data_IF_511808573814
#
_entry.id   IF_511808573814
#
_cell.length_a   1.000
_cell.length_b   1.000
_cell.length_c   1.000
_cell.angle_alpha   90.00
_cell.angle_beta   90.00
_cell.angle_gamma   90.00
#
_symmetry.space_group_name_H-M   'P 1'
#
loop_
_entity.id
_entity.type
_entity.pdbx_description
1 polymer ?
#
# COMPACT_ATOMS: atom_id res chain seq x y z
N UNK A 1 34.84 -53.94 22.26
CA UNK A 1 36.10 -53.40 22.36
C UNK A 1 36.63 -52.76 21.79
N UNK A 2 36.76 -51.01 22.23
CA UNK A 2 37.94 -49.88 22.90
C UNK A 2 38.81 -49.93 21.65
N UNK A 3 39.36 -49.11 21.33
CA UNK A 3 38.91 -47.50 21.75
C UNK A 3 39.62 -46.44 20.47
N UNK A 4 38.83 -45.12 20.54
CA UNK A 4 39.29 -43.65 21.26
C UNK A 4 40.18 -43.36 20.83
N UNK A 5 40.46 -42.12 20.49
CA UNK A 5 41.39 -41.02 20.28
C UNK A 5 40.68 -40.18 18.98
N UNK A 6 40.32 -38.80 19.64
CA UNK A 6 40.33 -37.45 19.00
C UNK A 6 41.43 -36.42 19.34
N UNK A 7 41.39 -35.67 18.61
CA UNK A 7 42.00 -34.40 18.65
C UNK A 7 41.77 -33.21 17.38
N UNK A 8 40.99 -32.25 17.98
CA UNK A 8 40.97 -30.95 17.14
C UNK A 8 42.72 -29.82 17.34
N UNK A 9 43.02 -29.18 16.64
CA UNK A 9 43.54 -27.78 16.38
C UNK A 9 44.22 -27.25 14.83
N UNK A 10 44.02 -26.43 14.27
CA UNK A 10 43.55 -24.95 14.60
C UNK A 10 44.84 -24.08 14.50
N UNK A 11 45.09 -23.83 13.27
CA UNK A 11 45.97 -22.40 12.65
C UNK A 11 45.74 -21.96 11.80
N UNK A 12 45.86 -20.19 12.10
CA UNK A 12 45.16 -19.01 11.72
C UNK A 12 46.58 -18.71 10.65
N UNK A 13 47.05 -17.69 9.73
CA UNK A 13 48.15 -17.20 9.29
C UNK A 13 47.88 -15.81 10.11
N UNK A 14 49.38 -15.65 10.15
CA UNK A 14 50.18 -14.58 10.86
C UNK A 14 50.00 -13.02 10.30
N UNK A 15 50.15 -11.84 10.64
CA UNK A 15 50.04 -10.74 10.25
C UNK A 15 51.24 -10.05 9.70
N UNK A 16 50.77 -9.04 8.85
CA UNK A 16 51.96 -7.80 8.34
C UNK A 16 52.90 -7.47 9.28
N UNK A 17 53.81 -6.16 8.61
CA UNK A 17 53.56 -4.46 8.59
C UNK A 17 54.25 -4.50 7.04
N UNK A 18 54.15 -2.99 6.43
CA UNK A 18 54.72 -1.79 6.50
C UNK A 18 53.82 -0.50 5.71
N UNK A 19 54.31 0.51 6.52
CA UNK A 19 54.00 1.86 6.13
C UNK A 19 54.30 2.30 4.88
N UNK A 20 53.76 4.00 4.61
CA UNK A 20 53.89 5.33 4.49
C UNK A 20 53.10 5.71 3.85
N UNK A 21 52.51 7.22 4.37
CA UNK A 21 52.57 8.33 4.99
C UNK A 21 52.86 9.43 3.29
N UNK A 22 52.23 10.24 3.21
CA UNK A 22 52.09 11.02 2.63
C UNK A 22 51.13 12.51 2.97
N UNK A 23 51.66 13.37 4.02
CA UNK A 23 50.87 15.07 4.20
C UNK A 23 50.70 15.69 3.18
N UNK A 24 49.31 16.64 2.41
CA UNK A 24 49.66 17.68 2.07
C UNK A 24 48.28 18.43 2.18
N UNK A 25 48.02 19.30 2.98
CA UNK A 25 47.34 20.66 3.03
C UNK A 25 46.17 21.45 1.66
N UNK A 26 45.28 21.43 2.38
CA UNK A 26 44.49 22.52 2.33
C UNK A 26 44.02 23.52 0.67
N UNK A 27 42.49 23.15 1.15
CA UNK A 27 42.03 24.55 -0.21
C UNK A 27 40.64 24.35 0.24
N UNK A 28 40.51 25.62 0.09
CA UNK A 28 38.76 26.19 0.18
C UNK A 28 37.93 26.07 -0.55
N UNK A 29 36.23 25.76 0.47
CA UNK A 29 35.44 26.66 0.17
C UNK A 29 34.64 25.87 -0.65
N UNK A 30 33.74 25.68 -0.61
CA UNK A 30 32.10 25.47 -1.33
C UNK A 30 31.06 25.44 -0.35
N UNK A 31 29.96 26.80 0.20
CA UNK A 31 28.89 26.77 0.91
C UNK A 31 27.67 26.47 -0.36
N UNK A 32 27.08 25.47 0.62
CA UNK A 32 25.90 25.08 0.16
C UNK A 32 24.81 24.82 1.03
N UNK A 33 23.92 25.63 1.44
CA UNK A 33 22.96 25.43 2.39
C UNK A 33 22.06 24.02 1.94
N UNK A 34 22.03 23.29 2.84
CA UNK A 34 20.86 22.32 3.00
C UNK A 34 19.61 22.99 3.78
N UNK A 35 18.71 23.33 2.18
CA UNK A 35 17.37 23.53 2.23
C UNK A 35 16.74 22.43 3.43
N UNK A 36 16.80 22.59 4.48
CA UNK A 36 15.35 21.84 5.42
C UNK A 36 13.79 22.09 4.43
N UNK A 37 13.74 20.64 3.77
CA UNK A 37 12.02 20.60 3.22
C UNK A 37 11.36 20.25 4.42
N UNK A 38 11.04 21.10 5.05
CA UNK A 38 9.51 21.07 6.10
C UNK A 38 8.82 20.04 5.32
N UNK A 39 8.24 18.99 5.86
CA UNK A 39 6.79 18.48 5.56
C UNK A 39 5.52 19.71 5.26
N UNK A 40 4.72 19.98 4.69
CA UNK A 40 3.74 20.28 5.37
C UNK A 40 2.67 19.43 6.09
N UNK A 41 2.71 20.25 7.28
CA UNK A 41 1.53 20.30 8.03
C UNK A 41 0.18 20.39 7.41
N UNK A 42 -0.56 19.45 7.64
CA UNK A 42 -2.42 19.82 7.27
C UNK A 42 -2.50 19.89 7.98
N UNK A 43 -3.12 21.09 8.03
CA UNK A 43 -4.01 22.03 9.09
C UNK A 43 -5.36 21.66 8.56
N UNK A 44 -6.48 21.39 9.35
CA UNK A 44 -7.82 22.00 8.80
C UNK A 44 -8.46 22.30 7.68
N UNK A 45 -9.53 21.33 6.75
CA UNK A 45 -9.89 22.24 5.49
C UNK A 45 -11.40 21.57 5.90
N UNK A 46 -12.29 22.12 5.88
CA UNK A 46 -13.63 21.24 6.04
C UNK A 46 -14.42 20.73 4.70
N UNK A 47 -15.22 19.96 5.21
CA UNK A 47 -15.98 19.34 4.04
C UNK A 47 -16.56 20.41 3.00
N UNK A 48 -16.31 20.72 2.18
CA UNK A 48 -17.14 20.98 0.73
C UNK A 48 -16.18 21.18 -0.23
N UNK A 49 -16.91 20.23 -1.23
CA UNK A 49 -16.70 20.63 -3.27
C UNK A 49 -15.82 19.26 -3.00
N UNK A 50 -16.51 18.58 -4.28
CA UNK A 50 -15.94 17.59 -4.68
C UNK A 50 -15.05 18.37 -6.31
N UNK A 51 -13.49 18.23 -5.74
CA UNK A 51 -12.55 18.90 -7.08
C UNK A 51 -11.14 17.99 -6.88
N UNK A 52 -11.28 16.91 -6.80
CA UNK A 52 -10.30 15.94 -7.59
C UNK A 52 -10.07 16.24 -9.49
N UNK A 53 -10.11 17.51 -9.07
CA UNK A 53 -9.68 18.27 -10.79
C UNK A 53 -8.64 17.72 -11.13
N UNK A 54 -8.46 16.81 -11.79
CA UNK A 54 -6.97 16.28 -12.49
C UNK A 54 -5.70 16.41 -11.96
N UNK A 55 -4.97 15.76 -11.12
CA UNK A 55 -3.59 15.79 -10.70
C UNK A 55 -3.07 15.69 -12.05
N UNK A 56 -2.40 16.62 -12.94
CA UNK A 56 -1.81 17.05 -14.45
C UNK A 56 -0.57 16.78 -13.43
N UNK A 57 0.30 16.07 -12.82
CA UNK A 57 1.69 16.28 -13.00
C UNK A 57 2.20 15.12 -13.98
N UNK A 58 2.76 15.78 -15.09
CA UNK A 58 3.21 14.71 -16.37
C UNK A 58 2.19 14.09 -17.16
N UNK A 59 0.75 14.78 -17.35
CA UNK A 59 -0.06 14.60 -18.59
C UNK A 59 -0.98 13.20 -18.19
N UNK A 60 -0.36 12.20 -17.08
CA UNK A 60 -1.15 10.65 -16.94
C UNK A 60 -2.25 10.94 -16.42
N UNK A 61 -3.77 10.46 -16.43
CA UNK A 61 -4.59 10.33 -15.61
C UNK A 61 -4.49 9.22 -14.61
N UNK A 62 -4.69 9.85 -13.37
CA UNK A 62 -4.92 8.37 -12.27
C UNK A 62 -5.55 7.07 -12.89
N UNK A 63 -5.10 6.19 -12.65
CA UNK A 63 -5.55 4.80 -12.26
C UNK A 63 -6.82 4.58 -11.45
N UNK A 64 -7.84 3.69 -11.40
CA UNK A 64 -8.20 3.16 -10.24
C UNK A 64 -7.81 1.84 -10.01
N UNK A 65 -8.10 1.18 -9.04
CA UNK A 65 -7.39 0.17 -8.40
C UNK A 65 -8.66 -0.44 -7.34
N UNK A 66 -8.82 -1.96 -7.22
CA UNK A 66 -9.67 -2.45 -6.59
C UNK A 66 -8.21 -3.52 -5.96
N UNK A 67 -8.00 -3.10 -4.49
CA UNK A 67 -7.31 -4.23 -3.90
C UNK A 67 -8.11 -5.19 -3.25
N UNK A 68 -7.86 -6.27 -3.21
CA UNK A 68 -8.35 -7.68 -2.66
C UNK A 68 -7.33 -8.36 -1.81
N UNK A 69 -7.94 -7.88 -0.12
CA UNK A 69 -6.92 -8.88 0.51
C UNK A 69 -8.06 -9.32 2.05
N UNK A 70 -7.39 -10.06 3.04
CA UNK A 70 -8.40 -10.42 3.86
C UNK A 70 -8.32 -9.47 5.03
N UNK A 71 -9.61 -9.60 6.01
CA UNK A 71 -9.23 -8.73 6.99
C UNK A 71 -8.08 -8.39 7.81
N UNK A 72 -7.15 -9.43 7.65
CA UNK A 72 -6.11 -9.53 8.54
C UNK A 72 -4.90 -8.46 7.52
N UNK A 73 -4.72 -8.30 6.07
CA UNK A 73 -3.91 -7.80 5.88
C UNK A 73 -4.54 -6.06 5.68
N UNK A 74 -5.89 -5.71 5.63
CA UNK A 74 -6.25 -4.97 6.16
C UNK A 74 -6.35 -4.05 7.01
N UNK A 75 -6.11 -4.65 8.45
CA UNK A 75 -5.97 -4.52 9.79
C UNK A 75 -4.55 -3.68 9.80
N UNK A 76 -3.52 -4.58 9.35
CA UNK A 76 -2.09 -4.52 9.88
C UNK A 76 -1.52 -3.20 8.43
N UNK A 77 -2.69 -2.94 7.19
CA UNK A 77 -2.46 -1.75 6.53
C UNK A 77 -2.68 -0.19 7.47
N UNK A 78 -3.77 -0.52 7.87
CA UNK A 78 -4.44 0.44 9.21
C UNK A 78 -3.22 0.59 10.37
N UNK A 79 -2.95 -0.37 11.07
CA UNK A 79 -1.96 -0.21 12.51
C UNK A 79 -0.89 0.73 11.69
N UNK A 80 -0.35 0.15 10.58
CA UNK A 80 0.61 1.23 9.68
C UNK A 80 0.20 2.56 9.15
N UNK A 81 -0.98 2.87 9.60
CA UNK A 81 -1.20 4.28 9.48
C UNK A 81 -1.27 4.70 7.97
N UNK A 82 -2.00 3.99 7.11
CA UNK A 82 -2.25 3.89 5.54
C UNK A 82 -0.91 4.98 4.94
N UNK A 83 0.59 4.62 5.24
CA UNK A 83 1.37 5.19 4.94
C UNK A 83 2.37 4.02 3.74
N UNK A 84 1.52 2.26 3.90
CA UNK A 84 2.57 1.52 2.82
C UNK A 84 1.35 0.39 2.51
N UNK A 85 0.89 0.07 1.38
CA UNK A 85 0.36 -1.32 1.43
C UNK A 85 1.18 -2.12 0.50
N UNK A 86 1.29 -3.58 0.54
CA UNK A 86 1.98 -4.73 -0.12
C UNK A 86 1.09 -6.02 -0.79
N UNK A 87 1.49 -6.12 -1.88
CA UNK A 87 0.78 -6.60 -2.84
C UNK A 87 1.16 -8.13 -2.89
N UNK A 88 0.41 -9.40 -3.40
CA UNK A 88 1.10 -10.67 -3.30
C UNK A 88 2.17 -10.79 -4.21
N UNK A 89 3.27 -11.99 -4.00
CA UNK A 89 4.30 -12.12 -4.52
C UNK A 89 3.92 -12.18 -6.37
N UNK A 90 2.74 -12.90 -6.81
CA UNK A 90 2.12 -13.16 -7.67
C UNK A 90 1.69 -11.88 -9.09
N UNK A 91 1.81 -10.47 -8.00
CA UNK A 91 1.34 -9.60 -8.79
C UNK A 91 2.37 -8.09 -9.37
N UNK A 92 4.10 -8.56 -9.30
CA UNK A 92 4.89 -8.09 -10.00
C UNK A 92 4.32 -7.02 -11.01
N UNK A 93 4.34 -7.41 -12.30
CA UNK A 93 3.88 -7.03 -13.26
C UNK A 93 2.49 -6.08 -13.45
N UNK A 94 1.59 -6.55 -12.55
CA UNK A 94 -0.17 -5.49 -12.60
C UNK A 94 0.55 -4.36 -11.11
N UNK A 95 1.47 -4.17 -10.23
CA UNK A 95 1.85 -3.56 -9.34
C UNK A 95 2.98 -2.33 -10.04
N UNK A 96 3.79 -2.46 -11.23
CA UNK A 96 4.69 -2.09 -11.70
C UNK A 96 3.93 -0.83 -12.22
N UNK A 97 2.44 -1.05 -12.69
CA UNK A 97 1.60 -0.10 -13.75
C UNK A 97 1.00 0.88 -12.87
N UNK A 98 1.32 0.87 -11.62
CA UNK A 98 0.65 1.72 -10.45
C UNK A 98 1.53 2.98 -10.09
N UNK A 99 1.29 4.17 -10.61
CA UNK A 99 2.07 5.12 -10.36
C UNK A 99 1.53 6.33 -9.56
N UNK A 100 2.40 6.98 -8.57
CA UNK A 100 1.84 8.37 -7.95
C UNK A 100 0.42 8.91 -8.41
N UNK A 101 -0.44 9.03 -7.78
CA UNK A 101 -1.34 9.66 -8.31
C UNK A 101 -2.62 8.78 -8.89
N UNK A 102 -2.71 7.15 -8.67
CA UNK A 102 -3.11 5.83 -8.34
C UNK A 102 -4.38 5.79 -7.42
N UNK A 103 -5.17 5.47 -7.45
CA UNK A 103 -6.18 5.33 -6.53
C UNK A 103 -6.60 3.72 -6.13
N UNK A 104 -6.81 3.61 -4.81
CA UNK A 104 -6.23 2.44 -4.21
C UNK A 104 -8.26 2.32 -3.81
N UNK A 105 -8.87 0.97 -3.77
CA UNK A 105 -10.36 0.92 -3.51
C UNK A 105 -9.93 -0.88 -2.38
N UNK A 106 -9.87 -0.78 -1.05
CA UNK A 106 -9.69 -1.76 -0.14
C UNK A 106 -11.38 -2.96 -0.32
N UNK A 107 -11.43 -3.70 -1.22
CA UNK A 107 -11.94 -4.96 -0.94
C UNK A 107 -11.95 -6.27 -0.18
N UNK A 108 -12.68 -6.48 1.09
CA UNK A 108 -12.30 -7.39 2.07
C UNK A 108 -13.36 -8.87 1.87
N UNK A 109 -11.73 -9.94 1.43
CA UNK A 109 -12.40 -10.85 1.39
C UNK A 109 -12.96 -11.28 2.51
N UNK A 110 -13.54 -12.32 2.29
CA UNK A 110 -15.17 -12.86 3.50
C UNK A 110 -15.80 -12.37 3.74
N UNK A 111 -15.50 -10.63 4.33
CA UNK A 111 -16.57 -10.19 4.64
C UNK A 111 -17.73 -9.02 3.20
N UNK A 112 -16.83 -9.94 2.15
CA UNK A 112 -17.32 -9.24 0.91
C UNK A 112 -18.14 -7.45 0.86
N UNK A 113 -17.21 -6.40 1.49
CA UNK A 113 -17.50 -5.21 1.72
C UNK A 113 -16.65 -4.17 1.14
N UNK A 114 -16.35 -3.19 1.05
CA UNK A 114 -15.63 -2.19 0.71
C UNK A 114 -15.40 -1.10 1.73
N UNK A 115 -13.82 -1.01 2.51
CA UNK A 115 -13.23 -0.87 3.94
C UNK A 115 -12.88 0.83 3.34
N UNK A 116 -12.40 0.99 2.29
CA UNK A 116 -12.09 2.34 1.98
C UNK A 116 -11.28 2.64 1.06
N UNK A 117 -10.78 3.78 0.32
CA UNK A 117 -10.10 4.12 -0.58
C UNK A 117 -8.46 4.82 0.08
N UNK A 118 -7.76 4.86 -0.60
CA UNK A 118 -6.30 5.18 -0.53
C UNK A 118 -5.99 5.80 -1.65
N UNK A 119 -4.52 6.62 -1.71
CA UNK A 119 -4.12 7.46 -2.73
C UNK A 119 -2.99 6.92 -2.90
N UNK A 120 -1.92 6.57 -4.00
CA UNK A 120 -0.63 6.13 -4.19
C UNK A 120 0.57 7.33 -4.19
N UNK A 121 1.12 7.36 -3.22
CA UNK A 121 1.88 8.86 -3.26
C UNK A 121 3.55 8.50 -4.05
N UNK A 122 3.87 7.25 -4.24
CA UNK A 122 5.39 6.91 -4.56
C UNK A 122 5.10 5.99 -5.36
N UNK A 123 6.15 5.63 -6.24
CA UNK A 123 6.47 4.35 -7.33
C UNK A 123 6.55 3.16 -6.27
N UNK A 124 6.38 2.02 -7.01
CA UNK A 124 6.29 0.56 -6.45
C UNK A 124 7.94 0.21 -6.04
N UNK A 125 7.59 -0.66 -4.44
CA UNK A 125 9.29 -0.69 -4.06
C UNK A 125 9.37 -2.38 -3.62
N UNK A 126 9.94 -2.81 -3.76
CA UNK A 126 9.99 -4.24 -3.72
C UNK A 126 11.21 -4.38 -1.97
N UNK A 127 10.55 -5.36 -1.08
CA UNK A 127 10.51 -5.33 0.74
C UNK A 127 9.90 -6.90 0.93
N UNK A 128 10.76 -7.75 1.33
CA UNK A 128 9.92 -8.70 1.86
C UNK A 128 10.04 -9.25 3.68
N UNK A 129 10.39 -7.73 4.18
CA UNK A 129 9.90 -8.21 5.55
C UNK A 129 9.17 -8.17 5.51
N UNK A 130 8.40 -9.11 6.65
CA UNK A 130 7.27 -9.91 6.73
C UNK A 130 6.22 -8.75 7.68
N UNK A 131 5.77 -7.89 6.94
CA UNK A 131 4.55 -6.97 7.95
C UNK A 131 3.37 -7.67 7.80
N UNK A 132 2.62 -7.94 6.51
CA UNK A 132 1.61 -8.17 6.46
C UNK A 132 1.61 -9.96 6.55
N UNK A 133 0.84 -10.80 7.33
CA UNK A 133 0.65 -12.51 7.35
C UNK A 133 -0.97 -12.56 6.93
N UNK A 134 -0.77 -13.55 5.76
CA UNK A 134 -1.82 -14.74 5.60
C UNK A 134 -2.09 -15.79 6.37
N UNK A 135 -3.02 -16.16 7.04
CA UNK A 135 -3.10 -17.40 7.22
C UNK A 135 -3.60 -18.18 6.74
N UNK A 136 -4.01 -18.12 5.44
CA UNK A 136 -3.83 -19.13 3.86
C UNK A 136 -2.84 -19.02 3.24
N UNK A 137 -1.97 -18.33 3.36
CA UNK A 137 -0.32 -18.27 3.01
C UNK A 137 1.05 -17.78 3.55
N UNK A 138 1.16 -18.82 4.41
CA UNK A 138 1.91 -18.00 5.80
C UNK A 138 3.47 -18.05 5.38
N UNK A 139 4.01 -18.05 4.25
CA UNK A 139 5.30 -17.52 3.44
C UNK A 139 5.03 -16.97 2.64
N UNK A 140 3.52 -15.85 2.35
CA UNK A 140 3.05 -14.67 1.79
C UNK A 140 3.99 -13.46 2.21
N UNK A 141 4.98 -13.21 1.74
CA UNK A 141 5.44 -11.56 2.62
C UNK A 141 4.74 -10.33 1.72
N UNK A 142 4.18 -10.08 0.95
CA UNK A 142 3.86 -9.14 0.13
C UNK A 142 5.04 -8.44 -0.63
N UNK A 143 6.05 -8.61 -1.40
CA UNK A 143 6.95 -7.82 -1.58
C UNK A 143 6.64 -6.80 -2.08
N UNK A 144 6.33 -6.81 -3.31
CA UNK A 144 5.71 -5.33 -3.96
C UNK A 144 4.99 -4.41 -3.09
N UNK A 145 5.61 -3.15 -2.92
CA UNK A 145 4.69 -2.24 -2.23
C UNK A 145 4.49 -1.10 -3.00
N UNK A 146 3.60 -0.17 -2.57
CA UNK A 146 3.69 1.06 -2.87
C UNK A 146 3.55 2.02 -1.56
N UNK A 147 4.02 3.52 -1.64
CA UNK A 147 3.72 4.17 -0.05
C UNK A 147 2.08 4.83 -0.80
N UNK A 148 1.23 4.93 0.74
CA UNK A 148 0.02 5.69 0.26
C UNK A 148 -0.39 6.08 1.53
N UNK A 149 -1.15 7.09 1.02
CA UNK A 149 -1.78 7.66 2.26
C UNK A 149 -3.61 7.42 2.04
N UNK A 150 -4.31 7.41 3.52
CA UNK A 150 -5.47 7.07 3.40
C UNK A 150 -6.47 8.44 2.83
N UNK A 151 -7.82 7.97 1.84
CA UNK A 151 -8.15 8.61 1.29
C UNK A 151 -9.84 9.04 2.35
N UNK A 152 -10.43 7.93 2.05
CA UNK A 152 -11.75 7.34 3.02
C UNK A 152 -11.99 6.39 3.69
N UNK A 153 -11.75 6.30 5.08
CA UNK A 153 -11.21 5.08 5.75
C UNK A 153 -12.24 5.02 6.86
N UNK A 154 -13.37 3.67 6.63
CA UNK A 154 -14.55 3.89 6.96
C UNK A 154 -14.41 2.36 8.65
N UNK A 155 -15.21 2.85 9.77
CA UNK A 155 -15.11 1.81 10.81
C UNK A 155 -16.35 1.05 10.42
N UNK A 156 -15.85 -0.43 10.98
CA UNK A 156 -15.77 -2.04 9.88
C UNK A 156 -17.25 -2.00 10.29
N UNK A 157 -18.02 -1.54 11.09
CA UNK A 157 -19.56 -1.07 11.26
C UNK A 157 -20.30 -0.72 10.03
N UNK A 158 -19.71 0.34 9.43
CA UNK A 158 -19.97 1.09 8.47
C UNK A 158 -19.66 0.50 6.89
N UNK A 159 -18.37 -0.72 6.64
CA UNK A 159 -18.63 -0.81 5.21
C UNK A 159 -19.50 -1.30 4.26
N UNK A 160 -18.85 -0.90 3.32
CA UNK A 160 -20.41 -0.92 1.87
C UNK A 160 -20.43 -2.51 1.66
N UNK A 161 -21.13 -3.11 1.54
CA UNK A 161 -21.50 -4.29 0.97
C UNK A 161 -21.56 -3.99 -0.67
N UNK A 162 -20.76 -4.80 -1.52
CA UNK A 162 -19.89 -4.94 -2.78
C UNK A 162 -21.25 -5.59 -3.63
N UNK A 163 -22.01 -6.34 -2.75
CA UNK A 163 -22.90 -6.66 -3.89
C UNK A 163 -24.12 -5.59 -3.96
N UNK A 164 -24.27 -4.77 -3.44
CA UNK A 164 -25.36 -3.68 -3.42
C UNK A 164 -25.26 -2.51 -4.56
N UNK A 165 -23.44 -2.82 -4.58
CA UNK A 165 -22.85 -2.07 -5.65
C UNK A 165 -22.93 -2.96 -7.18
N UNK A 166 -23.38 -3.85 -7.79
CA UNK A 166 -22.82 -4.95 -8.38
C UNK A 166 -23.68 -4.24 -9.93
N UNK A 167 -25.01 -3.62 -9.65
CA UNK A 167 -26.02 -3.22 -10.71
C UNK A 167 -25.49 -1.97 -11.30
N UNK A 168 -24.54 -0.97 -10.50
CA UNK A 168 -24.19 -0.10 -10.57
C UNK A 168 -22.91 0.54 -11.04
N UNK A 169 -21.70 -1.17 -10.73
CA UNK A 169 -20.27 -1.03 -11.32
C UNK A 169 -20.53 -1.68 -12.80
N UNK A 170 -19.70 -0.96 -13.78
CA UNK A 170 -19.33 -1.79 -15.04
C UNK A 170 -18.58 -2.48 -14.50
N UNK A 171 -17.53 -2.77 -14.03
CA UNK A 171 -16.94 -4.06 -13.79
C UNK A 171 -17.48 -5.29 -13.14
N UNK A 172 -18.15 -5.35 -12.13
CA UNK A 172 -18.80 -6.38 -11.89
C UNK A 172 -20.01 -6.57 -12.54
N UNK A 173 -20.38 -5.78 -13.98
CA UNK A 173 -21.70 -6.30 -14.70
C UNK A 173 -21.32 -7.06 -15.84
N UNK A 174 -20.09 -7.65 -15.92
CA UNK A 174 -19.15 -8.25 -16.68
C UNK A 174 -19.21 -9.85 -16.62
N UNK A 175 -20.17 -9.91 -14.83
CA UNK A 175 -20.17 -11.36 -14.29
C UNK A 175 -21.98 -11.32 -14.04
N UNK A 176 -22.66 -12.21 -14.41
CA UNK A 176 -23.88 -12.50 -14.18
C UNK A 176 -24.18 -11.79 -12.58
N UNK A 177 -25.22 -11.91 -12.35
CA UNK A 177 -25.65 -11.50 -10.68
C UNK A 177 -25.40 -12.72 -9.90
N UNK A 178 -25.78 -13.75 -10.21
CA UNK A 178 -25.52 -15.02 -9.20
C UNK A 178 -24.37 -15.37 -9.42
N UNK A 179 -23.21 -14.35 -9.69
CA UNK A 179 -21.86 -14.90 -10.09
C UNK A 179 -20.85 -13.49 -10.17
N UNK A 180 -21.66 -12.67 -9.12
CA UNK A 180 -21.21 -11.42 -9.02
C UNK A 180 -19.43 -11.06 -8.30
N UNK A 181 -19.50 -12.52 -7.37
CA UNK A 181 -18.39 -12.49 -6.81
C UNK A 181 -17.34 -13.23 -7.51
N UNK A 182 -17.26 -13.47 -8.63
CA UNK A 182 -15.94 -13.65 -9.78
C UNK A 182 -15.54 -12.48 -9.76
N UNK A 183 -15.74 -11.11 -10.15
CA UNK A 183 -15.43 -9.99 -9.96
C UNK A 183 -14.35 -9.79 -9.33
N UNK A 184 -14.29 -10.41 -8.20
CA UNK A 184 -13.17 -10.40 -6.94
C UNK A 184 -12.24 -10.96 -6.84
N UNK A 185 -12.31 -12.41 -7.56
CA UNK A 185 -11.15 -13.10 -7.21
C UNK A 185 -9.89 -12.74 -8.36
N UNK A 186 -8.81 -12.26 -6.93
CA UNK A 186 -7.71 -11.92 -7.61
C UNK A 186 -7.06 -11.20 -6.48
N UNK A 187 -6.20 -10.22 -6.60
CA UNK A 187 -5.03 -9.58 -5.68
C UNK A 187 -5.87 -8.32 -5.87
N UNK A 188 -5.42 -7.46 -7.37
CA UNK A 188 -5.63 -6.54 -7.43
C UNK A 188 -6.70 -6.31 -8.98
N UNK A 189 -7.36 -5.60 -9.60
CA UNK A 189 -8.06 -5.17 -10.70
C UNK A 189 -7.96 -3.91 -10.92
N UNK A 190 -7.85 -3.45 -12.22
CA UNK A 190 -8.05 -2.25 -12.55
C UNK A 190 -9.75 -1.94 -12.68
N UNK A 191 -10.13 -0.55 -12.27
CA UNK A 191 -11.17 -0.50 -12.57
C UNK A 191 -11.60 0.90 -13.40
N UNK A 192 -12.83 0.74 -14.06
CA UNK A 192 -12.46 2.48 -14.99
C UNK A 192 -13.13 3.50 -13.97
N UNK A 193 -12.95 4.67 -13.95
CA UNK A 193 -13.18 5.82 -12.98
C UNK A 193 -14.24 5.93 -12.35
N UNK A 194 -15.19 5.61 -13.67
CA UNK A 194 -17.02 6.19 -13.09
C UNK A 194 -17.09 4.50 -11.57
N UNK A 195 -16.72 3.60 -11.91
CA UNK A 195 -17.01 2.52 -10.76
C UNK A 195 -16.47 3.23 -9.57
N UNK A 196 -15.01 3.85 -9.59
CA UNK A 196 -14.22 4.54 -8.76
C UNK A 196 -14.94 5.37 -7.75
N UNK A 197 -15.30 6.58 -8.71
CA UNK A 197 -15.86 7.64 -8.23
C UNK A 197 -17.04 7.27 -7.93
N UNK A 198 -18.11 6.46 -8.31
CA UNK A 198 -18.99 5.75 -7.66
C UNK A 198 -18.94 5.66 -5.67
N UNK A 199 -18.12 4.28 -5.97
CA UNK A 199 -17.69 3.83 -4.96
C UNK A 199 -17.23 4.28 -3.69
N UNK A 200 -16.26 5.51 -4.06
CA UNK A 200 -16.07 6.88 -3.17
C UNK A 200 -17.07 7.95 -2.47
N UNK A 201 -18.07 7.79 -3.39
CA UNK A 201 -19.39 8.94 -3.06
C UNK A 201 -20.38 8.00 -2.28
N UNK A 202 -19.95 6.96 -2.10
CA UNK A 202 -20.96 5.42 -1.18
C UNK A 202 -20.32 5.74 0.17
N UNK A 203 -18.65 5.30 0.28
CA UNK A 203 -17.98 5.73 1.33
C UNK A 203 -17.82 6.88 1.46
N UNK A 204 -17.92 7.89 1.19
CA UNK A 204 -18.06 9.27 1.90
C UNK A 204 -19.83 9.34 2.80
N UNK A 205 -20.79 9.24 2.04
CA UNK A 205 -22.57 8.84 2.52
C UNK A 205 -22.45 8.35 3.42
N UNK A 206 -21.24 7.01 3.53
CA UNK A 206 -21.38 6.49 4.60
C UNK A 206 -20.63 6.57 6.32
N UNK A 207 -19.47 7.40 5.84
CA UNK A 207 -18.81 7.94 6.74
C UNK A 207 -19.70 8.93 7.61
N UNK A 208 -20.61 10.06 6.29
CA UNK A 208 -21.34 11.07 7.34
C UNK A 208 -22.26 10.35 8.30
N UNK A 209 -22.81 9.16 7.55
CA UNK A 209 -23.82 9.12 8.23
C UNK A 209 -23.60 8.12 10.06
N UNK A 210 -21.97 7.69 9.82
CA UNK A 210 -21.26 7.23 11.21
C UNK A 210 -21.29 8.73 12.15
N UNK A 211 -20.61 9.91 11.42
CA UNK A 211 -20.57 11.06 12.13
C UNK A 211 -21.32 11.90 12.78
N UNK A 212 -22.57 11.79 12.31
CA UNK A 212 -24.26 11.93 12.74
C UNK A 212 -24.81 11.45 13.88
N UNK A 213 -24.55 9.82 13.71
CA UNK A 213 -24.65 9.24 14.91
C UNK A 213 -24.42 9.20 15.86
N UNK A 214 -23.02 9.32 15.93
CA UNK A 214 -21.96 9.75 17.38
C UNK A 214 -21.84 11.20 17.44
N UNK A 215 -22.29 12.44 17.20
CA UNK A 215 -23.08 13.54 17.79
C UNK A 215 -24.53 14.10 18.09
N UNK A 216 -25.20 13.05 17.80
CA UNK A 216 -26.60 13.01 18.00
C UNK A 216 -26.92 11.62 19.28
#
# INVERSE_FOLDING_TARGET
MAGSGAHRRGTAPAERPDRAAGRRRAGSGCNRQLGTSAAPRVRDAGLQGVAWEHYREGGVMARYWIVVGGPEIFATTRELGFTVHGFKSTRRGMVQRIQPGDMLAFYITGKKQFAGTARVTGPMFEDATPLWRSAKKPEERYPYRVPIEADLILPEEAWIDAESLHDRFRWTQRWPREHWTLAYQGNLHEIPEEDFTLLRSELAAALERVEKARTG
#
